data_IF_325995190195
#
_entry.id   IF_325995190195
#
_cell.length_a   1.000
_cell.length_b   1.000
_cell.length_c   1.000
_cell.angle_alpha   90.00
_cell.angle_beta   90.00
_cell.angle_gamma   90.00
#
_symmetry.space_group_name_H-M   'P 1'
#
loop_
_entity.id
_entity.type
_entity.pdbx_description
1 polymer ?
#
# COMPACT_ATOMS: atom_id res chain seq x y z
N UNK A 1 0.13 32.47 -19.85
CA UNK A 1 -1.04 32.04 -19.26
C UNK A 1 -0.72 30.26 -18.79
N UNK A 2 0.11 29.50 -18.11
CA UNK A 2 -0.23 28.18 -17.80
C UNK A 2 -0.85 28.27 -16.42
N UNK A 3 -2.35 27.66 -16.17
CA UNK A 3 -3.21 27.70 -14.94
C UNK A 3 -2.43 26.57 -13.90
N UNK A 4 -2.22 26.88 -13.30
CA UNK A 4 -1.43 26.08 -12.31
C UNK A 4 -3.27 25.30 -12.26
N UNK A 5 -3.61 24.23 -11.99
CA UNK A 5 -4.25 23.21 -11.62
C UNK A 5 -4.06 23.04 -9.99
N UNK A 6 -4.87 23.77 -9.10
CA UNK A 6 -4.83 23.33 -7.92
C UNK A 6 -5.45 21.50 -7.48
N UNK A 7 -4.79 21.12 -6.97
CA UNK A 7 -5.88 19.48 -6.40
C UNK A 7 -6.81 20.05 -5.93
N UNK A 8 -7.72 19.46 -6.20
CA UNK A 8 -9.28 19.69 -5.48
C UNK A 8 -9.14 18.44 -4.74
N UNK A 9 -9.89 19.30 -3.23
CA UNK A 9 -9.70 18.63 -2.04
C UNK A 9 -10.19 17.08 -2.39
N UNK A 10 -9.30 16.40 -1.55
CA UNK A 10 -8.84 15.19 -1.63
C UNK A 10 -10.39 14.38 -1.40
N UNK A 11 -11.30 14.97 -0.36
CA UNK A 11 -12.69 14.12 -0.38
C UNK A 11 -13.30 14.56 -1.32
N UNK A 12 -13.36 15.52 -2.03
CA UNK A 12 -14.63 15.81 -3.02
C UNK A 12 -13.87 14.74 -4.33
N UNK A 13 -12.78 14.66 -4.90
CA UNK A 13 -12.55 13.15 -5.55
C UNK A 13 -12.70 11.55 -5.19
N UNK A 14 -12.70 11.43 -3.95
CA UNK A 14 -12.76 10.15 -2.78
C UNK A 14 -14.75 10.14 -3.31
N UNK A 15 -15.28 10.64 -3.43
CA UNK A 15 -16.56 11.09 -3.19
C UNK A 15 -17.51 10.93 -5.05
N UNK A 16 -16.56 11.42 -5.78
CA UNK A 16 -16.67 11.18 -6.90
C UNK A 16 -16.80 9.96 -7.30
N UNK A 17 -15.20 9.38 -7.11
CA UNK A 17 -14.71 8.11 -7.28
C UNK A 17 -15.41 7.26 -6.78
N UNK A 18 -16.72 7.54 -5.89
CA UNK A 18 -17.55 6.41 -5.12
C UNK A 18 -18.85 6.13 -5.70
N UNK A 19 -19.23 7.37 -5.97
CA UNK A 19 -20.41 7.62 -6.86
C UNK A 19 -20.32 6.70 -8.56
N UNK A 20 -19.21 6.97 -8.89
CA UNK A 20 -18.60 6.33 -10.20
C UNK A 20 -18.97 5.07 -10.11
N UNK A 21 -18.01 4.47 -9.25
CA UNK A 21 -18.56 2.81 -9.10
C UNK A 21 -19.78 2.78 -8.72
N UNK A 22 -20.43 3.22 -7.74
CA UNK A 22 -22.34 3.04 -7.86
C UNK A 22 -23.12 3.08 -8.64
N UNK A 23 -22.51 4.50 -9.67
CA UNK A 23 -23.58 4.54 -11.11
C UNK A 23 -23.45 3.26 -12.01
N UNK A 24 -21.96 2.70 -11.66
CA UNK A 24 -21.49 1.58 -12.87
C UNK A 24 -22.20 0.28 -12.60
N UNK A 25 -22.30 0.17 -11.25
CA UNK A 25 -22.92 -1.17 -10.46
C UNK A 25 -24.63 -0.93 -10.98
N UNK A 26 -25.25 0.62 -10.77
CA UNK A 26 -26.81 0.40 -11.33
C UNK A 26 -26.97 0.44 -12.67
N UNK A 27 -26.05 0.83 -13.74
CA UNK A 27 -26.07 0.26 -14.97
C UNK A 27 -26.04 -0.48 -15.76
N UNK A 28 -24.79 -1.63 -14.46
CA UNK A 28 -25.06 -3.27 -14.63
C UNK A 28 -26.19 -4.00 -14.28
N UNK A 29 -26.58 -3.73 -12.90
CA UNK A 29 -27.66 -4.46 -12.60
C UNK A 29 -28.97 -3.93 -13.54
N UNK A 30 -29.25 -2.80 -14.05
CA UNK A 30 -30.42 -1.91 -15.59
C UNK A 30 -30.35 -3.17 -15.99
N UNK A 31 -29.04 -3.43 -17.19
CA UNK A 31 -28.94 -4.11 -18.48
C UNK A 31 -29.16 -5.52 -18.28
N UNK A 32 -28.41 -6.02 -17.28
CA UNK A 32 -28.30 -7.50 -16.59
C UNK A 32 -29.57 -8.13 -16.15
N UNK A 33 -30.89 -7.19 -16.03
CA UNK A 33 -32.16 -7.24 -15.88
C UNK A 33 -33.00 -7.68 -17.48
N UNK A 34 -32.43 -6.74 -18.15
CA UNK A 34 -33.02 -6.34 -19.29
C UNK A 34 -32.65 -7.63 -20.20
N UNK A 35 -31.57 -8.52 -19.90
CA UNK A 35 -30.92 -9.47 -20.63
C UNK A 35 -31.94 -10.57 -19.67
N UNK A 36 -31.77 -10.86 -18.77
CA UNK A 36 -32.93 -11.87 -17.85
C UNK A 36 -34.54 -11.78 -18.11
N UNK A 37 -34.59 -10.78 -18.33
CA UNK A 37 -36.12 -10.44 -18.21
C UNK A 37 -37.01 -10.51 -19.57
N UNK A 38 -36.36 -9.42 -20.29
CA UNK A 38 -36.68 -8.92 -21.60
C UNK A 38 -36.21 -9.57 -22.70
N UNK A 39 -34.92 -10.28 -22.81
CA UNK A 39 -34.13 -11.18 -23.88
C UNK A 39 -34.28 -12.32 -23.01
N UNK A 40 -35.26 -13.25 -22.48
CA UNK A 40 -35.19 -14.42 -21.82
C UNK A 40 -34.01 -15.23 -21.53
N UNK A 41 -33.02 -14.38 -20.81
CA UNK A 41 -31.48 -14.98 -20.89
C UNK A 41 -30.67 -15.18 -21.99
N UNK A 42 -30.89 -15.05 -23.43
CA UNK A 42 -30.35 -15.19 -24.46
C UNK A 42 -29.22 -14.92 -24.41
N UNK A 43 -27.92 -16.03 -24.68
CA UNK A 43 -26.70 -16.11 -24.65
C UNK A 43 -26.07 -14.70 -25.58
N UNK A 44 -26.23 -14.60 -26.36
CA UNK A 44 -26.29 -13.48 -27.85
C UNK A 44 -25.91 -11.74 -26.77
N UNK A 45 -27.16 -11.91 -26.01
CA UNK A 45 -27.47 -10.76 -24.99
C UNK A 45 -26.28 -10.25 -24.00
N UNK A 46 -26.19 -11.84 -23.46
CA UNK A 46 -25.03 -11.96 -22.40
C UNK A 46 -23.87 -11.14 -23.10
N UNK A 47 -22.99 -11.98 -23.92
CA UNK A 47 -22.10 -11.91 -24.96
C UNK A 47 -22.08 -10.35 -25.00
N UNK A 48 -22.79 -9.25 -25.43
CA UNK A 48 -23.04 -8.33 -26.54
C UNK A 48 -22.65 -7.52 -24.76
N UNK A 49 -23.31 -7.67 -23.49
CA UNK A 49 -23.15 -7.14 -22.84
C UNK A 49 -21.99 -7.17 -22.00
N UNK A 50 -21.47 -8.38 -21.73
CA UNK A 50 -20.30 -8.45 -21.79
C UNK A 50 -19.00 -7.34 -22.83
N UNK A 51 -19.23 -7.70 -23.86
CA UNK A 51 -18.31 -7.11 -24.46
C UNK A 51 -18.59 -5.49 -24.73
N UNK A 52 -19.81 -4.52 -24.38
CA UNK A 52 -19.99 -3.45 -24.11
C UNK A 52 -19.07 -3.26 -22.81
N UNK A 53 -19.36 -3.62 -21.68
CA UNK A 53 -18.61 -3.35 -20.41
C UNK A 53 -17.15 -3.38 -20.13
N UNK A 54 -16.66 -4.55 -20.81
CA UNK A 54 -14.69 -5.08 -21.29
C UNK A 54 -14.79 -4.01 -22.03
N UNK A 55 -15.54 -3.13 -23.05
CA UNK A 55 -15.05 -1.74 -23.74
C UNK A 55 -15.12 -0.31 -22.97
N UNK A 56 -15.90 0.09 -22.16
CA UNK A 56 -16.00 1.00 -21.33
C UNK A 56 -14.94 0.93 -19.97
N UNK A 57 -15.25 0.01 -19.46
CA UNK A 57 -14.74 -0.02 -17.78
C UNK A 57 -13.20 -0.39 -18.10
N UNK A 58 -12.57 -0.49 -18.95
CA UNK A 58 -11.25 -0.74 -19.65
C UNK A 58 -10.79 1.01 -19.71
N UNK A 59 -11.51 1.87 -20.27
CA UNK A 59 -11.16 3.26 -20.29
C UNK A 59 -11.07 3.90 -18.62
N UNK A 60 -9.87 5.02 -19.35
CA UNK A 60 -9.41 5.65 -18.21
C UNK A 60 -10.35 6.84 -17.72
N UNK A 61 -10.63 6.85 -16.16
CA UNK A 61 -11.51 8.01 -15.69
C UNK A 61 -10.83 9.07 -15.22
N UNK A 62 -10.95 10.29 -15.59
CA UNK A 62 -10.26 11.34 -14.50
C UNK A 62 -8.89 11.30 -14.44
N UNK A 63 -7.94 10.49 -14.94
CA UNK A 63 -7.07 10.17 -14.80
C UNK A 63 -6.87 8.63 -13.82
N UNK A 64 -8.00 7.90 -13.55
CA UNK A 64 -7.69 6.77 -12.70
C UNK A 64 -8.27 5.89 -13.47
N UNK A 65 -7.90 4.72 -13.42
CA UNK A 65 -8.61 3.41 -13.67
C UNK A 65 -9.40 2.96 -13.22
N UNK A 66 -10.26 1.61 -13.09
CA UNK A 66 -11.31 1.00 -13.00
C UNK A 66 -10.61 0.31 -11.62
N UNK A 67 -9.52 -0.60 -12.54
CA UNK A 67 -9.16 -1.33 -11.30
C UNK A 67 -8.88 -0.27 -9.96
N UNK A 68 -8.21 0.95 -9.89
CA UNK A 68 -8.09 1.66 -9.03
C UNK A 68 -9.32 2.12 -8.22
N UNK A 69 -10.45 2.38 -9.13
CA UNK A 69 -11.82 2.66 -8.41
C UNK A 69 -12.40 1.80 -7.52
N UNK A 70 -12.18 0.61 -8.30
CA UNK A 70 -13.11 -0.65 -7.60
C UNK A 70 -12.21 -0.95 -6.27
N UNK A 71 -11.01 -0.91 -6.45
CA UNK A 71 -9.92 -1.11 -5.07
C UNK A 71 -10.18 -0.23 -4.10
N UNK A 72 -10.78 1.26 -4.59
CA UNK A 72 -10.50 2.04 -3.64
C UNK A 72 -12.30 1.94 -3.12
N UNK A 73 -13.17 1.97 -3.86
CA UNK A 73 -14.70 1.44 -3.23
C UNK A 73 -14.26 0.50 -2.16
N UNK A 74 -14.07 -0.82 -2.59
CA UNK A 74 -14.08 -2.05 -1.54
C UNK A 74 -13.26 -1.17 -0.15
N UNK A 75 -12.15 -0.61 -0.18
CA UNK A 75 -10.98 -0.14 1.25
C UNK A 75 -12.15 1.19 1.32
N UNK A 76 -13.38 1.82 1.00
CA UNK A 76 -13.65 2.69 1.84
C UNK A 76 -15.12 1.84 2.28
N UNK A 77 -15.74 1.02 1.73
CA UNK A 77 -16.29 -0.01 2.40
C UNK A 77 -16.17 -0.41 3.80
N UNK A 78 -14.99 -1.08 3.64
CA UNK A 78 -14.08 -1.96 4.61
C UNK A 78 -13.51 -1.00 5.77
N UNK A 79 -13.44 0.22 5.83
CA UNK A 79 -12.81 1.05 6.78
C UNK A 79 -14.00 1.09 7.92
N UNK A 80 -13.83 1.80 8.93
CA UNK A 80 -13.82 1.72 10.27
C UNK A 80 -14.93 3.38 10.27
N UNK A 81 -16.26 3.35 9.80
CA UNK A 81 -16.84 4.54 9.73
C UNK A 81 -17.13 4.24 8.44
N UNK A 82 -16.38 4.08 7.26
CA UNK A 82 -16.70 3.89 5.65
C UNK A 82 -18.35 3.56 5.67
N UNK A 83 -18.37 2.62 5.58
CA UNK A 83 -20.16 2.33 5.55
C UNK A 83 -20.76 3.34 5.45
N UNK A 84 -20.71 4.26 6.52
CA UNK A 84 -21.90 5.46 6.80
C UNK A 84 -21.38 6.98 5.62
N UNK A 85 -20.11 6.52 4.85
CA UNK A 85 -19.77 7.91 4.05
C UNK A 85 -20.15 6.93 2.44
N UNK A 86 -20.71 5.52 2.50
CA UNK A 86 -21.02 5.23 1.23
C UNK A 86 -22.91 5.17 1.10
N UNK A 87 -23.64 5.66 2.04
CA UNK A 87 -25.23 5.60 2.03
C UNK A 87 -25.36 6.72 1.07
N UNK A 88 -26.74 6.75 0.91
CA UNK A 88 -27.17 7.46 0.14
C UNK A 88 -27.95 8.89 0.75
N UNK A 89 -27.83 8.60 2.30
CA UNK A 89 -28.79 9.40 2.98
C UNK A 89 -27.77 10.36 3.86
N UNK A 90 -27.26 11.44 3.40
CA UNK A 90 -26.89 12.63 3.85
C UNK A 90 -27.38 12.56 5.59
N UNK A 91 -27.15 12.93 6.23
CA UNK A 91 -27.58 12.86 7.84
C UNK A 91 -28.18 11.50 8.55
N UNK A 92 -27.35 10.96 8.95
CA UNK A 92 -27.95 10.21 10.02
C UNK A 92 -27.03 9.13 10.11
N UNK A 93 -26.07 8.74 11.22
CA UNK A 93 -24.83 7.79 11.42
C UNK A 93 -25.38 6.58 11.53
N UNK A 94 -26.46 6.11 10.60
CA UNK A 94 -26.62 4.37 10.36
C UNK A 94 -25.23 3.52 9.87
N UNK A 95 -24.93 2.62 10.29
CA UNK A 95 -24.31 1.38 10.02
C UNK A 95 -25.18 0.84 9.06
N UNK A 96 -24.44 0.77 7.74
CA UNK A 96 -24.73 -0.48 6.70
C UNK A 96 -24.97 -1.63 7.37
N UNK A 97 -26.37 -2.30 7.02
CA UNK A 97 -26.06 -3.97 7.42
C UNK A 97 -24.72 -4.32 6.96
N UNK A 98 -24.85 -5.85 7.71
CA UNK A 98 -23.43 -6.74 7.00
C UNK A 98 -23.81 -7.10 5.79
N UNK A 99 -24.96 -7.56 5.38
CA UNK A 99 -25.72 -7.97 4.77
C UNK A 99 -25.75 -7.21 3.44
N UNK A 100 -25.99 -5.44 3.44
CA UNK A 100 -25.92 -4.83 2.69
C UNK A 100 -23.99 -4.36 2.15
N UNK A 101 -23.11 -4.34 2.61
CA UNK A 101 -21.93 -4.28 2.87
C UNK A 101 -21.67 -5.54 1.58
N UNK A 102 -21.83 -6.68 2.29
CA UNK A 102 -21.60 -8.12 1.15
C UNK A 102 -22.31 -8.10 -0.20
N UNK A 103 -23.22 -7.39 -0.41
CA UNK A 103 -24.13 -7.37 -1.17
C UNK A 103 -22.88 -6.05 -2.26
N UNK A 104 -22.79 -5.27 -1.62
CA UNK A 104 -22.08 -4.19 -2.34
C UNK A 104 -20.84 -4.50 -2.89
N UNK A 105 -20.11 -5.64 -2.02
CA UNK A 105 -18.88 -6.14 -2.65
C UNK A 105 -18.70 -7.26 -3.29
N UNK A 106 -20.00 -7.89 -3.39
CA UNK A 106 -20.32 -9.03 -4.43
C UNK A 106 -20.75 -8.19 -5.77
N UNK A 107 -21.22 -7.34 -5.90
CA UNK A 107 -21.01 -5.93 -7.44
C UNK A 107 -19.78 -5.62 -7.86
N UNK A 108 -19.15 -4.72 -6.68
CA UNK A 108 -17.59 -4.71 -7.47
C UNK A 108 -17.27 -5.77 -7.27
N UNK A 109 -16.66 -6.85 -7.01
CA UNK A 109 -16.17 -8.49 -7.50
C UNK A 109 -16.78 -8.50 -8.74
N UNK A 110 -17.62 -8.70 -9.14
CA UNK A 110 -18.81 -8.91 -10.17
C UNK A 110 -18.15 -8.30 -11.52
N UNK A 111 -18.43 -6.64 -11.36
CA UNK A 111 -17.56 -5.60 -12.06
C UNK A 111 -15.98 -5.71 -12.51
N UNK A 112 -15.24 -6.70 -11.58
CA UNK A 112 -14.12 -7.15 -11.97
C UNK A 112 -13.77 -7.73 -13.00
N UNK A 113 -14.47 -8.74 -13.31
CA UNK A 113 -14.88 -9.69 -14.24
C UNK A 113 -14.31 -8.81 -15.34
N UNK A 114 -14.64 -7.59 -15.75
CA UNK A 114 -14.62 -7.01 -16.82
C UNK A 114 -13.75 -6.06 -16.97
N UNK A 115 -12.84 -6.08 -16.25
CA UNK A 115 -11.53 -5.13 -15.80
C UNK A 115 -10.45 -6.23 -16.62
N UNK A 116 -9.58 -5.68 -17.52
CA UNK A 116 -8.71 -6.40 -18.54
C UNK A 116 -7.50 -6.51 -16.79
N UNK A 117 -7.11 -5.24 -16.38
CA UNK A 117 -5.52 -5.16 -15.95
C UNK A 117 -6.34 -5.38 -14.35
N UNK A 118 -6.24 -6.88 -13.89
CA UNK A 118 -6.69 -7.08 -12.57
C UNK A 118 -5.55 -7.65 -11.95
N UNK A 119 -4.25 -7.34 -12.18
CA UNK A 119 -3.07 -7.12 -11.78
C UNK A 119 -3.27 -6.01 -10.80
N UNK A 120 -3.31 -4.77 -11.81
CA UNK A 120 -3.28 -3.63 -10.74
C UNK A 120 -4.15 -3.37 -10.19
N UNK A 121 -5.69 -3.98 -10.42
CA UNK A 121 -6.59 -4.06 -9.00
C UNK A 121 -5.76 -4.99 -8.02
N UNK A 122 -5.19 -5.93 -8.13
CA UNK A 122 -4.54 -6.78 -6.64
C UNK A 122 -3.92 -6.20 -6.09
N UNK A 123 -2.85 -5.23 -6.71
CA UNK A 123 -1.70 -4.12 -5.60
C UNK A 123 -1.99 -3.49 -5.18
N UNK A 124 -2.91 -2.36 -6.29
CA UNK A 124 -3.85 -1.48 -5.21
C UNK A 124 -4.65 -2.20 -3.57
N UNK A 125 -5.43 -3.34 -4.11
CA UNK A 125 -6.09 -3.55 -3.28
C UNK A 125 -5.30 -4.14 -2.12
N UNK A 126 -4.22 -4.87 -2.33
CA UNK A 126 -3.37 -5.51 -1.34
C UNK A 126 -3.01 -4.61 -0.47
N UNK A 127 -1.93 -3.45 -1.14
CA UNK A 127 -1.56 -2.09 -0.34
C UNK A 127 -2.39 -1.50 0.39
N UNK A 128 -4.05 -1.21 -0.06
CA UNK A 128 -5.25 -1.29 0.93
C UNK A 128 -5.45 -1.78 1.93
N UNK A 129 -5.69 -3.42 1.68
CA UNK A 129 -5.42 -4.11 2.67
C UNK A 129 -4.36 -4.23 3.72
N UNK A 130 -3.39 -4.14 3.50
CA UNK A 130 -2.05 -3.88 4.45
C UNK A 130 -2.14 -2.67 5.55
N UNK A 131 -2.77 -1.69 4.88
CA UNK A 131 -2.94 -0.61 5.54
C UNK A 131 -4.38 -0.63 6.33
N UNK A 132 -5.14 -1.60 6.11
CA UNK A 132 -6.04 -1.80 6.81
C UNK A 132 -5.80 -2.19 8.22
N UNK A 133 -5.36 -3.33 7.95
CA UNK A 133 -4.86 -4.92 8.83
C UNK A 133 -3.98 -4.12 9.99
N UNK A 134 -2.51 -3.31 9.32
CA UNK A 134 -1.43 -2.74 10.14
C UNK A 134 -1.79 -1.85 11.05
N UNK A 135 -3.24 -0.91 11.08
CA UNK A 135 -3.14 0.16 11.41
C UNK A 135 -4.96 0.04 12.09
N UNK A 136 -5.05 -1.37 12.33
CA UNK A 136 -6.73 -1.24 12.76
C UNK A 136 -8.02 -0.58 12.50
N UNK A 137 -7.79 -0.34 11.11
CA UNK A 137 -8.91 0.52 10.18
C UNK A 137 -9.78 -0.74 9.67
N UNK A 138 -9.53 -1.51 10.17
CA UNK A 138 -10.53 -2.56 9.32
C UNK A 138 -11.87 -2.59 10.08
N UNK A 139 -13.17 -2.45 9.75
CA UNK A 139 -14.38 -3.04 10.37
C UNK A 139 -14.89 -3.89 10.82
N UNK A 140 -14.48 -5.10 10.00
CA UNK A 140 -14.99 -6.32 10.28
C UNK A 140 -13.83 -7.20 9.99
N UNK A 141 -13.47 -8.38 10.35
CA UNK A 141 -12.38 -9.17 10.44
C UNK A 141 -12.87 -10.42 9.20
N UNK A 142 -14.50 -10.45 9.40
CA UNK A 142 -15.03 -10.92 8.94
C UNK A 142 -15.44 -10.68 7.28
N UNK A 143 -15.58 -9.57 7.54
CA UNK A 143 -15.63 -8.78 5.97
C UNK A 143 -14.47 -8.56 5.15
N UNK A 144 -13.62 -8.78 5.70
CA UNK A 144 -12.42 -8.91 4.97
C UNK A 144 -12.02 -10.40 4.56
N UNK A 145 -12.59 -11.19 5.18
CA UNK A 145 -12.56 -13.00 5.03
C UNK A 145 -13.75 -12.93 3.57
N UNK A 146 -14.37 -12.14 3.51
CA UNK A 146 -15.70 -12.90 2.66
C UNK A 146 -15.10 -12.10 1.14
N UNK A 147 -14.76 -10.81 1.24
CA UNK A 147 -14.11 -10.37 -0.08
C UNK A 147 -13.33 -11.53 -0.76
N UNK A 148 -11.90 -11.58 0.08
CA UNK A 148 -10.93 -12.22 -0.21
C UNK A 148 -12.23 -13.87 -0.81
N UNK A 149 -12.58 -13.97 -0.43
CA UNK A 149 -13.07 -15.72 -0.96
C UNK A 149 -13.85 -15.38 -2.17
N UNK A 150 -14.48 -14.14 -2.20
CA UNK A 150 -15.34 -13.44 -3.75
C UNK A 150 -14.67 -13.11 -4.35
N UNK A 151 -13.05 -12.69 -4.09
CA UNK A 151 -12.13 -12.30 -5.29
C UNK A 151 -11.60 -13.78 -5.81
N UNK A 152 -11.58 -14.51 -4.75
CA UNK A 152 -11.27 -15.76 -5.00
C UNK A 152 -11.55 -16.95 -6.01
N UNK A 153 -13.36 -16.63 -5.80
CA UNK A 153 -13.95 -17.59 -6.76
C UNK A 153 -14.09 -16.89 -7.99
N UNK A 154 -13.66 -15.75 -8.42
CA UNK A 154 -14.07 -15.16 -9.67
C UNK A 154 -12.22 -14.93 -10.01
N UNK A 155 -11.34 -14.65 -9.40
CA UNK A 155 -10.26 -14.42 -9.64
C UNK A 155 -8.89 -15.67 -9.49
N UNK A 156 -9.55 -16.29 -8.88
CA UNK A 156 -8.79 -17.93 -8.78
C UNK A 156 -7.46 -17.73 -7.25
N UNK A 157 -7.37 -18.72 -6.67
CA UNK A 157 -6.55 -18.58 -5.56
C UNK A 157 -5.13 -18.05 -5.67
N UNK A 158 -4.64 -18.06 -6.93
CA UNK A 158 -3.70 -17.66 -6.93
C UNK A 158 -3.74 -16.13 -6.94
N UNK A 159 -4.30 -15.48 -7.83
CA UNK A 159 -4.89 -14.04 -7.30
C UNK A 159 -4.66 -13.52 -5.91
N UNK A 160 -5.45 -14.18 -4.91
CA UNK A 160 -5.81 -14.18 -3.74
C UNK A 160 -4.91 -14.22 -2.75
N UNK A 161 -3.87 -15.18 -2.70
CA UNK A 161 -3.01 -16.03 -2.04
C UNK A 161 -2.16 -15.29 -1.10
N UNK A 162 -1.26 -14.42 -1.90
CA UNK A 162 -0.87 -12.55 -0.87
C UNK A 162 -1.59 -12.22 -0.04
N UNK A 163 -2.81 -12.07 -0.37
CA UNK A 163 -3.69 -11.22 0.55
C UNK A 163 -4.25 -12.23 1.68
N UNK A 164 -4.80 -13.40 1.42
CA UNK A 164 -4.87 -14.38 2.31
C UNK A 164 -3.68 -14.60 3.32
N UNK A 165 -2.43 -14.70 2.97
CA UNK A 165 -1.50 -14.88 3.46
C UNK A 165 -0.86 -13.55 4.32
N UNK A 166 -1.20 -12.46 4.24
CA UNK A 166 -1.43 -11.26 5.06
C UNK A 166 -2.12 -11.38 6.50
N UNK A 167 -3.67 -11.74 6.19
CA UNK A 167 -4.83 -12.19 7.15
C UNK A 167 -4.10 -13.18 8.39
N UNK A 168 -3.58 -14.21 7.63
CA UNK A 168 -2.68 -15.68 8.29
C UNK A 168 -1.62 -14.45 8.95
N UNK A 169 -0.70 -14.24 8.74
CA UNK A 169 0.44 -13.62 9.25
C UNK A 169 -0.24 -12.50 10.48
N UNK A 170 -1.35 -11.76 10.24
CA UNK A 170 -1.77 -11.22 11.65
C UNK A 170 -2.19 -11.79 12.34
N UNK A 171 -2.97 -13.12 12.19
CA UNK A 171 -3.44 -13.95 13.78
C UNK A 171 -2.55 -14.51 13.98
N UNK A 172 -1.16 -14.86 13.06
CA UNK A 172 -0.21 -15.20 14.03
C UNK A 172 0.67 -14.60 14.59
N UNK A 173 1.05 -13.18 14.20
CA UNK A 173 1.45 -12.15 14.86
C UNK A 173 0.43 -11.74 16.34
N UNK A 174 -0.17 -11.71 16.63
CA UNK A 174 -0.74 -11.45 17.48
C UNK A 174 -0.73 -12.83 18.49
N UNK A 175 -0.35 -13.94 18.27
CA UNK A 175 0.14 -15.15 18.95
C UNK A 175 1.46 -15.10 19.43
N UNK A 176 2.30 -14.28 18.66
CA UNK A 176 3.89 -14.30 18.63
C UNK A 176 4.22 -13.33 19.52
N UNK A 177 2.92 -12.09 20.05
CA UNK A 177 3.12 -10.76 20.50
C UNK A 177 2.83 -11.63 22.45
N UNK A 178 1.59 -12.28 22.13
CA UNK A 178 1.21 -12.84 23.52
C UNK A 178 2.39 -13.68 24.23
N UNK A 179 3.45 -14.71 23.47
CA UNK A 179 4.20 -15.12 23.72
C UNK A 179 5.46 -14.31 23.99
N UNK A 180 5.88 -13.32 23.15
CA UNK A 180 6.38 -12.48 23.91
C UNK A 180 6.69 -11.81 25.05
N UNK A 181 5.08 -11.30 25.22
CA UNK A 181 5.52 -10.46 26.26
C UNK A 181 5.08 -11.76 27.43
N UNK A 182 4.61 -13.14 27.42
CA UNK A 182 5.13 -13.71 28.85
C UNK A 182 6.58 -13.84 29.20
N UNK A 183 7.56 -14.11 27.93
CA UNK A 183 8.35 -14.19 27.88
C UNK A 183 9.49 -12.62 28.87
N UNK A 184 8.91 -11.39 28.15
CA UNK A 184 9.48 -10.37 28.70
C UNK A 184 8.77 -10.36 30.72
N UNK A 185 7.75 -10.90 30.95
CA UNK A 185 7.42 -11.60 32.29
C UNK A 185 8.14 -12.07 33.32
N UNK A 186 8.34 -13.44 32.47
CA UNK A 186 9.53 -14.37 33.16
C UNK A 186 10.56 -14.05 33.64
N UNK A 187 11.09 -12.89 31.86
CA UNK A 187 12.50 -11.91 32.38
C UNK A 187 12.78 -11.27 33.80
N UNK A 188 11.54 -10.42 33.80
CA UNK A 188 11.39 -9.73 34.79
C UNK A 188 11.17 -10.13 36.29
N UNK A 189 10.60 -11.35 36.18
CA UNK A 189 10.88 -12.27 37.46
C UNK A 189 12.27 -12.70 37.93
N UNK A 190 13.29 -12.56 36.80
CA UNK A 190 14.20 -13.30 37.37
C UNK A 190 15.21 -12.20 37.83
N UNK A 191 15.08 -11.48 37.68
CA UNK A 191 16.05 -10.36 37.95
C UNK A 191 16.68 -9.74 37.19
N UNK A 192 16.80 -10.21 35.63
CA UNK A 192 17.70 -9.69 35.17
C UNK A 192 17.54 -8.38 34.13
N UNK A 193 18.56 -7.32 34.56
CA UNK A 193 18.70 -5.93 34.49
C UNK A 193 18.61 -5.79 33.11
N UNK A 194 18.03 -5.95 32.41
CA UNK A 194 18.72 -5.75 30.71
C UNK A 194 16.87 -5.66 30.20
N UNK A 195 16.34 -5.57 31.21
CA UNK A 195 14.69 -5.12 30.26
C UNK A 195 14.54 -3.62 29.82
N UNK A 196 13.84 -3.96 28.61
CA UNK A 196 13.84 -2.10 28.20
C UNK A 196 12.87 -1.72 28.77
N UNK A 197 12.69 -0.85 29.03
CA UNK A 197 11.82 0.49 30.08
C UNK A 197 10.51 0.59 29.14
N UNK A 198 10.55 0.79 27.88
CA UNK A 198 9.18 0.81 26.78
C UNK A 198 8.82 -0.42 26.65
N UNK A 199 7.62 0.11 26.47
CA UNK A 199 6.54 -1.00 25.52
C UNK A 199 6.76 -1.18 24.35
N UNK A 200 7.02 -2.28 24.16
CA UNK A 200 7.09 -2.80 22.61
C UNK A 200 5.82 -4.04 22.15
N UNK A 201 5.15 -3.45 21.28
CA UNK A 201 4.51 -4.14 20.32
C UNK A 201 5.31 -4.79 19.03
N UNK A 202 5.27 -5.89 18.34
CA UNK A 202 6.40 -5.89 17.33
C UNK A 202 5.03 -7.17 16.38
N UNK A 203 4.68 -6.70 15.23
CA UNK A 203 4.16 -7.51 14.05
C UNK A 203 5.08 -8.01 13.09
N UNK A 204 5.16 -9.26 12.75
CA UNK A 204 6.01 -10.51 11.95
C UNK A 204 5.37 -10.63 11.24
N UNK A 205 5.86 -9.97 9.71
CA UNK A 205 4.74 -10.10 8.19
C UNK A 205 6.08 -10.95 7.66
N UNK A 206 5.36 -11.92 6.69
CA UNK A 206 6.15 -12.56 5.64
C UNK A 206 6.65 -12.19 4.57
N UNK A 207 7.75 -11.90 4.13
CA UNK A 207 8.09 -11.32 3.17
C UNK A 207 7.62 -12.14 1.43
N UNK A 208 6.90 -11.35 1.35
CA UNK A 208 5.93 -11.74 -0.51
C UNK A 208 4.59 -11.92 -0.43
N UNK A 209 4.10 -11.60 0.80
CA UNK A 209 2.51 -11.46 0.85
C UNK A 209 2.81 -10.30 0.81
N UNK A 210 3.22 -9.56 1.98
CA UNK A 210 3.11 -8.16 2.04
C UNK A 210 3.56 -6.93 1.05
N UNK A 211 3.27 -5.80 0.95
CA UNK A 211 3.42 -4.86 -0.11
C UNK A 211 5.31 -4.82 0.33
N UNK A 212 6.10 -4.62 -0.98
CA UNK A 212 7.51 -4.22 -0.84
C UNK A 212 7.56 -2.63 0.14
N UNK A 213 8.30 -2.77 0.82
CA UNK A 213 8.60 -1.73 2.00
C UNK A 213 10.08 -1.65 1.41
N UNK A 214 10.54 0.07 1.31
CA UNK A 214 12.02 0.13 1.14
C UNK A 214 12.41 0.07 2.59
N UNK A 215 13.12 -1.06 2.55
CA UNK A 215 14.27 -1.00 4.19
C UNK A 215 15.23 0.96 4.15
N UNK A 216 15.63 1.17 4.81
CA UNK A 216 15.82 2.09 5.54
C UNK A 216 16.58 2.35 6.87
N UNK A 217 18.52 2.47 7.14
CA UNK A 217 18.62 2.09 7.88
C UNK A 217 18.41 3.51 8.46
N UNK A 218 18.30 3.65 9.90
CA UNK A 218 17.77 4.59 10.65
C UNK A 218 18.65 3.75 11.84
N UNK A 219 19.45 5.60 12.28
CA UNK A 219 19.61 5.69 14.21
C UNK A 219 18.84 5.72 15.38
N UNK A 220 18.45 4.54 15.98
CA UNK A 220 17.88 4.42 16.52
C UNK A 220 18.15 5.19 17.82
N UNK A 221 17.11 6.23 18.69
CA UNK A 221 17.66 5.92 20.26
C UNK A 221 17.81 4.48 20.38
N UNK A 222 18.29 5.22 21.60
CA UNK A 222 19.45 3.95 22.53
C UNK A 222 17.99 3.05 22.92
N UNK A 223 16.99 3.34 23.47
CA UNK A 223 16.03 2.93 24.17
C UNK A 223 15.09 1.90 23.15
N UNK A 224 15.09 2.49 22.29
CA UNK A 224 14.50 1.86 21.02
C UNK A 224 15.50 0.64 20.70
N UNK A 225 16.70 0.96 20.34
CA UNK A 225 17.77 0.33 19.60
C UNK A 225 17.64 -1.09 20.90
N UNK A 226 17.77 -0.74 22.12
CA UNK A 226 17.37 -1.52 23.34
C UNK A 226 16.26 -2.90 23.02
N UNK A 227 14.66 -2.44 22.77
CA UNK A 227 13.87 -3.08 22.21
C UNK A 227 14.18 -3.89 21.55
N UNK A 228 14.35 -3.65 20.15
CA UNK A 228 14.81 -4.02 18.97
C UNK A 228 15.71 -5.61 19.22
N UNK A 229 16.66 -5.17 19.83
CA UNK A 229 17.93 -6.09 20.32
C UNK A 229 16.95 -7.14 21.10
N UNK A 230 16.24 -7.21 22.13
CA UNK A 230 15.47 -7.97 23.14
C UNK A 230 14.84 -9.04 22.09
N UNK A 231 14.26 -8.10 21.47
CA UNK A 231 12.73 -8.93 20.55
C UNK A 231 14.11 -9.86 19.38
N UNK A 232 14.83 -9.61 19.07
CA UNK A 232 15.59 -10.26 18.05
C UNK A 232 16.48 -11.36 18.45
N UNK A 233 16.70 -11.28 19.76
CA UNK A 233 17.28 -12.28 20.94
C UNK A 233 16.37 -13.52 20.59
N UNK A 234 15.04 -12.44 21.17
CA UNK A 234 14.18 -13.93 21.33
C UNK A 234 13.48 -14.41 20.59
N UNK A 235 13.28 -13.90 18.87
CA UNK A 235 12.59 -14.24 17.66
C UNK A 235 14.14 -15.63 17.45
N UNK A 236 15.10 -15.36 17.41
CA UNK A 236 16.51 -16.29 16.93
C UNK A 236 16.35 -17.45 17.51
N UNK A 237 16.08 -17.67 18.46
CA UNK A 237 15.94 -18.91 19.34
C UNK A 237 14.58 -19.79 18.93
N UNK A 238 13.72 -18.55 18.55
CA UNK A 238 12.57 -19.98 17.90
C UNK A 238 12.76 -20.28 16.59
N UNK A 239 13.25 -19.02 15.65
CA UNK A 239 13.26 -19.81 14.61
C UNK A 239 14.54 -19.60 13.76
N UNK A 240 15.43 -20.97 14.00
CA UNK A 240 16.98 -20.84 13.34
C UNK A 240 17.11 -20.65 12.26
N UNK A 241 16.46 -20.22 10.85
CA UNK A 241 16.16 -19.93 9.41
C UNK A 241 15.65 -19.06 8.84
N UNK A 242 15.61 -18.03 9.60
CA UNK A 242 14.54 -16.91 9.52
C UNK A 242 15.78 -15.73 9.66
N UNK A 243 15.51 -14.28 8.79
CA UNK A 243 16.31 -13.68 9.29
C UNK A 243 14.85 -12.20 9.34
N UNK A 244 15.22 -12.05 10.35
CA UNK A 244 14.30 -10.32 10.46
C UNK A 244 15.10 -9.21 9.79
N UNK A 245 14.19 -8.25 8.95
CA UNK A 245 14.40 -6.79 8.57
C UNK A 245 13.12 -6.13 9.26
N UNK A 246 13.99 -4.89 9.60
CA UNK A 246 12.70 -3.88 10.45
C UNK A 246 12.48 -3.15 9.29
N UNK A 247 10.90 -2.58 9.33
CA UNK A 247 10.71 -1.78 8.22
C UNK A 247 10.01 -0.72 9.66
N UNK A 248 10.91 0.42 9.86
CA UNK A 248 10.37 1.59 10.22
C UNK A 248 9.36 2.62 10.29
N UNK A 249 9.12 2.66 8.75
CA UNK A 249 8.65 3.18 7.89
C UNK A 249 6.67 2.95 8.29
N UNK A 250 6.99 1.62 8.58
CA UNK A 250 5.15 1.40 9.11
C UNK A 250 5.50 1.90 10.87
N UNK A 251 6.39 1.81 11.67
CA UNK A 251 5.87 2.15 12.85
C UNK A 251 5.48 3.19 13.59
N UNK A 252 4.55 3.17 14.26
CA UNK A 252 3.85 4.15 15.52
C UNK A 252 4.42 4.23 16.88
N UNK A 253 4.85 5.44 17.25
CA UNK A 253 5.19 5.10 18.77
C UNK A 253 4.44 6.41 19.64
N UNK A 254 4.37 5.99 20.71
CA UNK A 254 3.73 7.23 21.34
C UNK A 254 4.16 7.37 22.33
N UNK A 255 4.86 9.13 22.53
CA UNK A 255 5.82 10.16 23.10
C UNK A 255 5.07 10.75 24.28
N UNK A 256 5.21 11.07 25.12
CA UNK A 256 4.78 12.50 26.33
C UNK A 256 5.85 13.51 25.88
N UNK A 257 5.31 14.44 25.11
CA UNK A 257 6.02 15.72 24.76
C UNK A 257 5.48 16.71 26.11
N UNK A 258 6.30 17.40 26.80
CA UNK A 258 6.85 18.11 28.11
C UNK A 258 6.44 19.23 27.31
N UNK A 259 5.54 19.80 27.75
CA UNK A 259 5.36 21.44 27.45
C UNK A 259 5.02 22.32 28.60
N UNK A 260 5.16 23.61 28.25
CA UNK A 260 5.43 24.48 29.73
C UNK A 260 3.88 24.70 29.90
N UNK A 261 2.73 24.52 28.74
CA UNK A 261 1.37 24.83 29.47
C UNK A 261 1.11 23.52 29.80
N UNK A 262 1.25 22.23 29.38
CA UNK A 262 0.83 20.68 29.77
C UNK A 262 1.86 19.73 28.91
N UNK A 263 1.58 18.93 29.33
CA UNK A 263 2.13 17.38 29.19
C UNK A 263 1.07 16.70 27.55
N UNK A 264 1.23 16.44 26.65
CA UNK A 264 0.37 16.09 25.57
C UNK A 264 0.95 14.88 25.13
N UNK A 265 0.21 13.77 24.69
CA UNK A 265 0.63 12.51 24.27
C UNK A 265 0.67 12.79 23.08
N UNK A 266 1.50 12.78 21.89
CA UNK A 266 2.09 12.67 20.83
C UNK A 266 1.99 10.87 20.39
N UNK A 267 1.35 10.98 19.09
CA UNK A 267 1.21 9.57 18.27
C UNK A 267 1.46 9.94 17.02
N UNK A 268 2.76 9.30 17.05
CA UNK A 268 4.01 9.58 16.21
C UNK A 268 4.43 8.28 15.04
N UNK A 269 5.17 8.48 14.01
CA UNK A 269 5.50 7.72 13.23
C UNK A 269 6.85 7.79 13.92
N UNK A 270 7.57 5.91 13.49
CA UNK A 270 8.90 5.54 13.98
C UNK A 270 9.83 6.99 13.38
N UNK A 271 10.21 7.49 12.69
CA UNK A 271 10.92 8.61 11.95
C UNK A 271 10.67 9.56 12.71
N UNK A 272 9.62 10.01 12.94
CA UNK A 272 8.85 11.71 13.95
C UNK A 272 9.46 11.53 14.96
N UNK A 273 9.44 10.09 15.82
CA UNK A 273 10.06 9.77 17.63
C UNK A 273 11.15 10.09 17.35
N UNK A 274 12.06 9.27 15.94
CA UNK A 274 13.82 9.52 16.34
C UNK A 274 13.95 10.63 16.27
N UNK A 275 13.41 11.59 15.39
CA UNK A 275 13.59 12.98 15.32
C UNK A 275 13.23 13.85 16.71
N UNK A 276 12.37 13.77 17.01
CA UNK A 276 11.92 14.70 18.50
C UNK A 276 12.73 14.07 19.51
N UNK A 277 13.55 12.83 19.62
CA UNK A 277 14.35 12.71 20.73
C UNK A 277 15.53 13.10 20.65
N UNK A 278 16.13 13.47 19.22
CA UNK A 278 17.13 14.12 19.50
C UNK A 278 17.74 15.29 20.53
N UNK A 279 16.09 16.17 20.63
CA UNK A 279 15.80 17.80 20.77
C UNK A 279 15.67 17.01 22.73
N UNK A 280 15.74 16.10 22.76
CA UNK A 280 15.99 15.87 24.82
C UNK A 280 17.33 16.16 25.10
N UNK A 281 18.01 16.22 23.81
CA UNK A 281 19.92 16.51 23.82
C UNK A 281 20.52 17.82 23.56
N UNK A 282 19.73 18.35 22.74
CA UNK A 282 19.77 19.53 22.35
C UNK A 282 18.89 20.41 21.98
N UNK A 283 18.24 21.94 22.51
CA UNK A 283 16.97 22.82 22.52
C UNK A 283 17.14 23.48 20.68
N UNK A 284 17.99 23.26 19.85
CA UNK A 284 17.76 23.53 17.88
C UNK A 284 19.01 22.48 17.70
N UNK A 285 18.54 21.82 16.48
CA UNK A 285 18.87 21.04 15.36
C UNK A 285 19.24 21.85 13.84
N UNK A 286 19.97 21.84 12.88
CA UNK A 286 19.95 22.43 11.66
C UNK A 286 19.29 20.85 10.78
N UNK A 287 18.63 21.32 9.37
CA UNK A 287 18.15 20.14 8.83
C UNK A 287 19.42 19.10 8.65
N UNK A 288 20.57 19.36 8.26
CA UNK A 288 21.80 18.88 8.03
C UNK A 288 22.18 17.52 9.20
N UNK A 289 22.43 18.39 10.22
CA UNK A 289 22.32 17.74 11.95
C UNK A 289 21.72 16.63 12.17
N UNK A 290 20.32 16.74 11.45
CA UNK A 290 18.98 15.78 12.26
C UNK A 290 19.26 14.77 10.74
N UNK A 291 19.63 15.12 9.73
CA UNK A 291 19.75 13.99 8.32
C UNK A 291 21.08 13.29 9.39
N UNK A 292 22.13 13.41 9.29
CA UNK A 292 23.36 12.86 9.70
C UNK A 292 23.11 12.06 11.18
N UNK A 293 22.31 12.79 12.02
CA UNK A 293 21.99 11.87 13.27
C UNK A 293 20.88 10.93 13.29
N UNK A 294 19.79 11.32 12.16
CA UNK A 294 19.22 9.66 11.92
C UNK A 294 19.40 9.33 10.71
N UNK A 295 20.57 9.41 9.94
CA UNK A 295 20.75 8.22 8.41
C UNK A 295 19.50 8.02 7.96
N UNK A 296 18.85 9.32 7.65
CA UNK A 296 17.56 9.03 6.76
C UNK A 296 17.60 9.64 5.39
N UNK A 297 17.36 9.37 4.04
CA UNK A 297 17.15 10.14 2.92
C UNK A 297 16.52 11.27 3.40
N UNK A 298 17.05 12.40 2.33
CA UNK A 298 16.51 13.92 2.93
C UNK A 298 15.36 14.02 2.21
N UNK A 299 14.30 13.07 1.21
CA UNK A 299 12.75 13.24 0.98
C UNK A 299 12.21 12.53 2.67
N UNK A 300 12.76 12.18 3.25
CA UNK A 300 12.29 11.21 4.28
C UNK A 300 12.15 12.69 5.29
N UNK A 301 13.39 12.83 5.93
CA UNK A 301 13.76 13.87 6.66
C UNK A 301 12.92 15.09 6.12
N UNK A 302 13.29 15.88 5.14
CA UNK A 302 12.10 16.67 5.16
C UNK A 302 10.75 16.63 5.74
N UNK A 303 9.83 15.13 4.95
CA UNK A 303 8.92 15.19 5.41
C UNK A 303 8.51 15.04 6.89
N UNK A 304 9.42 14.49 7.37
CA UNK A 304 9.17 14.40 8.65
C UNK A 304 9.35 15.50 9.46
N UNK A 305 10.22 16.64 8.97
CA UNK A 305 10.32 18.30 10.11
C UNK A 305 8.93 18.59 9.17
N UNK A 306 8.75 18.17 8.02
CA UNK A 306 7.52 19.56 7.45
C UNK A 306 6.32 18.80 8.41
N UNK A 307 6.43 17.75 8.99
CA UNK A 307 5.13 17.02 9.67
C UNK A 307 4.91 17.96 11.03
N UNK A 308 6.52 17.63 12.04
CA UNK A 308 6.97 18.74 13.21
C UNK A 308 6.57 20.15 13.21
N UNK A 309 6.90 20.61 12.50
CA UNK A 309 6.86 22.31 12.45
C UNK A 309 6.52 23.20 11.33
N UNK A 310 6.52 23.02 10.01
CA UNK A 310 5.14 23.33 9.15
C UNK A 310 3.55 22.89 8.74
N UNK A 311 3.39 21.68 9.68
CA UNK A 311 1.99 21.53 9.39
C UNK A 311 0.88 21.73 10.75
N UNK A 312 -0.08 21.35 10.97
CA UNK A 312 -0.77 21.62 12.11
C UNK A 312 -0.63 21.60 13.24
N UNK A 313 0.50 20.58 13.81
CA UNK A 313 1.27 21.11 14.91
C UNK A 313 2.67 21.37 14.85
N UNK A 314 2.72 22.43 15.46
CA UNK A 314 4.10 22.90 15.17
C UNK A 314 4.75 22.35 16.74
N UNK A 315 5.20 21.31 17.01
CA UNK A 315 6.02 20.93 18.20
C UNK A 315 7.50 21.37 18.08
N UNK A 316 7.90 21.70 16.71
CA UNK A 316 9.47 22.31 16.84
C UNK A 316 8.55 23.69 15.63
N UNK A 317 9.77 24.65 15.79
CA UNK A 317 9.70 26.24 15.63
C UNK A 317 10.69 26.12 14.18
N UNK A 318 10.44 26.40 13.20
CA UNK A 318 11.49 26.85 12.24
C UNK A 318 11.64 28.10 11.54
N UNK A 319 13.51 28.09 11.91
CA UNK A 319 13.87 29.63 11.62
C UNK A 319 14.77 29.00 10.44
N UNK A 320 15.21 30.62 9.36
CA UNK A 320 15.92 30.18 8.97
C UNK A 320 17.74 30.13 9.62
N UNK A 321 18.54 29.57 8.72
CA UNK A 321 20.06 29.92 9.34
C UNK A 321 20.85 30.85 9.17
N UNK A 322 21.98 31.03 10.46
CA UNK A 322 22.39 32.11 10.57
C UNK A 322 22.91 33.29 9.03
N UNK A 323 22.45 34.36 8.98
CA UNK A 323 22.77 34.96 7.69
C UNK A 323 22.62 34.60 6.54
N UNK A 324 20.92 33.33 6.55
CA UNK A 324 20.11 33.79 6.00
C UNK A 324 18.86 34.03 5.54
N UNK A 325 18.17 34.23 4.81
CA UNK A 325 16.44 35.40 4.29
C UNK A 325 15.74 33.75 5.14
N UNK A 326 14.35 34.95 5.83
CA UNK A 326 13.93 33.67 6.23
C UNK A 326 12.68 33.27 4.80
N UNK A 327 12.77 32.14 4.64
CA UNK A 327 12.22 31.23 3.87
C UNK A 327 10.77 31.51 4.02
N UNK A 328 9.89 30.23 2.95
CA UNK A 328 8.62 30.37 2.87
C UNK A 328 7.94 29.34 4.39
N UNK A 329 7.18 29.42 4.92
CA UNK A 329 7.07 29.31 6.59
C UNK A 329 6.24 27.69 6.26
N UNK A 330 5.89 27.34 4.92
CA UNK A 330 5.43 25.90 4.66
C UNK A 330 6.39 24.81 3.87
N UNK A 331 7.56 25.97 3.35
CA UNK A 331 8.66 25.05 2.97
C UNK A 331 9.79 24.64 3.88
N UNK A 332 10.69 23.54 3.81
CA UNK A 332 11.36 23.14 4.33
C UNK A 332 12.70 23.70 3.33
N UNK A 333 13.85 24.26 3.89
CA UNK A 333 15.13 24.47 3.15
C UNK A 333 16.47 23.44 3.86
N UNK A 334 17.49 23.40 3.47
CA UNK A 334 18.72 22.88 3.91
C UNK A 334 19.52 23.58 4.91
N UNK A 335 18.78 24.91 5.14
CA UNK A 335 19.84 25.88 5.85
C UNK A 335 19.01 25.87 7.27
N UNK A 336 17.44 25.23 6.82
CA UNK A 336 16.66 25.86 8.16
C UNK A 336 17.24 25.22 9.57
N UNK A 337 16.96 25.64 10.64
CA UNK A 337 17.04 25.46 11.75
C UNK A 337 15.66 25.27 12.39
N UNK A 338 15.73 23.84 13.24
CA UNK A 338 14.36 23.31 14.37
C UNK A 338 14.57 23.83 15.40
N UNK A 339 13.92 24.37 16.09
CA UNK A 339 13.72 24.22 17.89
C UNK A 339 12.81 24.39 18.01
N UNK A 340 12.81 23.00 19.51
CA UNK A 340 11.60 22.49 20.41
C UNK A 340 10.85 24.13 21.24
N UNK A 341 9.56 23.42 20.47
CA UNK A 341 8.17 24.61 20.93
C UNK A 341 8.33 24.38 22.49
N UNK A 342 8.92 24.96 23.44
CA UNK A 342 8.07 24.78 24.81
C UNK A 342 7.12 25.20 25.07
N UNK A 343 6.68 26.48 24.71
CA UNK A 343 5.24 26.97 24.38
C UNK A 343 3.81 26.42 23.49
N UNK A 344 4.28 25.02 23.14
CA UNK A 344 3.42 24.48 22.24
C UNK A 344 1.89 23.78 22.85
N UNK A 345 1.10 24.04 22.59
CA UNK A 345 -0.14 23.57 23.09
C UNK A 345 -1.16 22.73 22.36
N UNK A 346 -2.20 21.82 22.89
CA UNK A 346 -3.01 21.57 21.79
C UNK A 346 -4.97 21.82 22.62
N UNK A 347 -5.70 21.54 22.29
CA UNK A 347 -6.91 21.70 23.06
C UNK A 347 -7.22 19.82 23.46
N UNK A 348 -6.40 19.19 22.81
CA UNK A 348 -6.90 17.85 22.89
C UNK A 348 -5.36 17.33 23.78
N UNK A 349 -5.96 16.72 24.88
CA UNK A 349 -4.39 15.93 25.48
C UNK A 349 -3.57 14.81 24.94
N UNK A 350 -3.56 14.15 23.76
CA UNK A 350 -3.56 13.32 22.97
C UNK A 350 -4.11 13.28 21.61
N UNK A 351 -2.54 13.42 20.71
CA UNK A 351 -3.00 14.21 19.42
C UNK A 351 -1.76 12.94 18.42
N UNK A 352 -2.37 12.44 17.41
CA UNK A 352 -1.66 12.22 16.32
C UNK A 352 -1.29 13.03 15.15
N UNK A 353 -0.12 13.07 15.24
CA UNK A 353 1.01 13.90 14.05
C UNK A 353 0.70 13.25 12.52
N UNK A 354 -0.08 14.12 11.31
CA UNK A 354 0.23 13.05 10.47
C UNK A 354 1.16 13.64 9.73
N UNK A 355 1.97 12.51 8.53
CA UNK A 355 2.56 12.44 8.15
C UNK A 355 2.05 13.32 6.81
N UNK A 356 2.49 14.24 5.88
CA UNK A 356 2.03 14.41 5.19
C UNK A 356 1.78 13.44 3.56
N UNK A 357 1.33 13.31 2.93
CA UNK A 357 0.37 12.14 1.95
C UNK A 357 2.05 12.47 0.83
N UNK A 358 1.87 10.87 0.46
CA UNK A 358 2.96 10.23 -0.53
C UNK A 358 2.06 10.01 -1.72
N UNK A 359 2.31 10.83 -2.88
CA UNK A 359 1.73 9.69 -4.19
C UNK A 359 1.89 8.53 -4.36
N UNK A 360 1.36 7.61 -3.77
CA UNK A 360 0.95 6.22 -3.82
C UNK A 360 0.80 5.26 -4.63
N UNK A 361 0.19 6.35 -5.30
CA UNK A 361 -0.39 5.52 -6.87
C UNK A 361 0.46 5.93 -7.68
N UNK A 362 1.70 6.45 -8.34
CA UNK A 362 2.63 6.19 -9.24
C UNK A 362 3.34 5.29 -8.78
N UNK A 363 3.67 4.74 -7.69
CA UNK A 363 4.35 3.82 -6.77
C UNK A 363 4.34 2.40 -7.32
N UNK A 364 2.55 2.39 -7.00
CA UNK A 364 2.04 0.82 -7.22
C UNK A 364 2.15 0.87 -8.95
N UNK A 365 1.70 2.06 -9.75
CA UNK A 365 1.83 1.59 -11.36
C UNK A 365 3.53 0.95 -12.07
N UNK A 366 4.49 1.74 -11.28
CA UNK A 366 6.21 1.75 -11.18
C UNK A 366 6.31 -0.24 -11.30
N UNK A 367 5.50 -0.43 -10.02
CA UNK A 367 5.99 -1.51 -9.01
C UNK A 367 4.95 -2.57 -9.91
N UNK A 368 4.14 -2.68 -11.07
CA UNK A 368 3.20 -3.17 -11.66
C UNK A 368 3.74 -3.29 -12.81
N UNK A 369 4.46 -2.05 -13.80
CA UNK A 369 5.00 -2.39 -14.67
C UNK A 369 5.99 -2.97 -14.77
N UNK A 370 6.79 -3.57 -13.28
CA UNK A 370 7.87 -4.17 -12.95
C UNK A 370 7.50 -5.94 -13.49
N UNK A 371 6.62 -5.99 -12.27
CA UNK A 371 6.21 -7.51 -12.23
C UNK A 371 5.73 -8.25 -13.51
N UNK A 372 4.77 -7.18 -14.44
CA UNK A 372 4.42 -7.70 -15.67
C UNK A 372 5.09 -8.00 -16.79
N UNK A 373 6.87 -7.36 -16.99
CA UNK A 373 7.98 -7.96 -17.61
C UNK A 373 8.72 -8.87 -16.77
N UNK A 374 8.60 -8.64 -15.98
CA UNK A 374 8.73 -10.25 -15.70
C UNK A 374 7.97 -11.29 -15.65
N UNK A 375 6.70 -11.14 -15.68
CA UNK A 375 5.97 -12.06 -15.95
C UNK A 375 5.71 -12.66 -17.49
N UNK A 376 5.96 -11.52 -18.53
CA UNK A 376 6.11 -11.71 -20.09
C UNK A 376 7.50 -12.50 -20.17
N UNK A 377 8.47 -12.10 -19.47
CA UNK A 377 9.76 -13.39 -19.55
C UNK A 377 9.53 -14.29 -19.09
N UNK A 378 8.93 -14.43 -18.55
CA UNK A 378 8.59 -16.39 -17.87
C UNK A 378 7.32 -16.73 -18.47
N UNK A 379 6.38 -16.21 -19.39
CA UNK A 379 5.48 -16.33 -20.43
C UNK A 379 6.12 -16.70 -21.66
N UNK A 380 7.18 -15.75 -22.09
CA UNK A 380 7.43 -16.06 -23.15
C UNK A 380 8.46 -17.39 -22.42
N UNK A 381 9.34 -17.78 -22.11
CA UNK A 381 9.91 -19.02 -21.98
C UNK A 381 9.63 -20.07 -21.53
N UNK A 382 8.01 -20.20 -20.78
CA UNK A 382 7.12 -21.14 -20.71
C UNK A 382 7.19 -22.00 -22.44
N UNK A 383 6.48 -21.13 -23.13
CA UNK A 383 6.16 -21.20 -24.33
C UNK A 383 7.06 -22.15 -24.84
N UNK A 384 8.09 -20.92 -25.43
CA UNK A 384 9.55 -21.67 -26.41
C UNK A 384 10.15 -22.52 -25.51
N UNK A 385 10.00 -23.28 -24.35
CA UNK A 385 10.33 -24.39 -23.50
C UNK A 385 9.83 -25.68 -24.46
N UNK A 386 8.13 -25.40 -24.28
CA UNK A 386 7.37 -26.66 -24.97
C UNK A 386 7.61 -26.61 -26.03
N UNK A 387 7.77 -25.59 -26.78
CA UNK A 387 7.61 -25.37 -28.25
C UNK A 387 9.10 -25.92 -29.15
N UNK A 388 9.72 -25.60 -28.19
CA UNK A 388 11.55 -25.16 -29.08
C UNK A 388 11.47 -24.41 -30.07
N UNK A 389 10.76 -24.57 -31.09
CA UNK A 389 11.27 -23.70 -32.29
C UNK A 389 9.61 -22.65 -32.33
N UNK A 390 9.37 -21.71 -32.56
CA UNK A 390 8.12 -21.38 -32.91
C UNK A 390 8.00 -19.58 -33.59
N UNK A 391 7.20 -19.62 -34.19
CA UNK A 391 6.92 -18.30 -35.57
C UNK A 391 6.51 -17.31 -34.42
N UNK A 392 7.59 -15.97 -34.87
CA UNK A 392 7.15 -14.94 -33.81
C UNK A 392 5.68 -14.16 -33.77
N UNK A 393 4.61 -14.45 -34.98
CA UNK A 393 3.58 -14.28 -34.86
C UNK A 393 2.48 -15.26 -33.88
N UNK A 394 2.61 -16.58 -33.52
CA UNK A 394 2.36 -17.19 -32.99
C UNK A 394 2.94 -17.67 -31.46
N UNK A 395 3.98 -17.17 -31.37
CA UNK A 395 4.75 -17.01 -29.75
C UNK A 395 4.21 -15.91 -29.25
N UNK A 396 3.70 -14.48 -30.24
CA UNK A 396 3.11 -13.36 -29.13
C UNK A 396 1.84 -14.08 -28.83
N UNK A 397 0.81 -14.34 -29.73
CA UNK A 397 -0.64 -15.47 -29.55
C UNK A 397 -0.64 -15.88 -28.35
N UNK A 398 0.33 -17.03 -28.10
CA UNK A 398 0.71 -17.71 -27.28
C UNK A 398 0.56 -17.23 -25.77
N UNK A 399 1.80 -16.20 -25.83
CA UNK A 399 2.37 -15.16 -24.92
C UNK A 399 0.66 -14.46 -24.49
N UNK A 400 0.15 -14.01 -25.02
CA UNK A 400 -1.01 -12.80 -25.39
C UNK A 400 -2.38 -13.87 -24.26
N UNK A 401 -2.36 -14.83 -24.74
CA UNK A 401 -3.18 -15.76 -24.59
C UNK A 401 -3.06 -16.49 -23.18
N UNK A 402 -1.77 -16.54 -22.83
CA UNK A 402 -1.31 -17.21 -21.20
C UNK A 402 -1.73 -15.70 -20.30
N UNK A 403 -1.21 -14.39 -20.71
CA UNK A 403 -1.04 -13.26 -19.92
C UNK A 403 -2.64 -12.57 -19.78
N UNK A 404 -3.77 -13.25 -20.47
CA UNK A 404 -4.88 -12.65 -20.78
C UNK A 404 -5.90 -12.61 -19.23
N UNK A 405 -5.43 -13.60 -18.54
CA UNK A 405 -5.79 -13.55 -17.20
C UNK A 405 -5.65 -12.45 -15.98
N UNK A 406 -4.27 -12.39 -16.66
CA UNK A 406 -3.99 -11.29 -15.46
C UNK A 406 -3.84 -9.81 -15.56
N UNK A 407 -3.50 -9.92 -17.10
CA UNK A 407 -3.71 -8.33 -17.32
C UNK A 407 -3.34 -8.10 -18.80
N UNK A 408 -3.37 -7.12 -19.66
CA UNK A 408 -3.87 -6.94 -20.99
C UNK A 408 -2.39 -6.26 -21.55
N UNK A 409 -1.33 -7.61 -21.79
CA UNK A 409 0.16 -7.16 -22.70
C UNK A 409 -0.12 -6.27 -23.55
N UNK A 410 1.40 -4.81 -23.84
CA UNK A 410 1.24 -4.16 -25.21
C UNK A 410 2.20 -5.38 -25.71
N UNK A 411 1.80 -5.57 -27.19
CA UNK A 411 3.17 -5.61 -28.15
C UNK A 411 4.10 -5.75 -28.00
N UNK A 412 4.74 -4.40 -28.11
CA UNK A 412 5.37 -3.69 -27.89
C UNK A 412 6.70 -4.03 -26.87
N UNK A 413 6.16 -4.26 -25.61
CA UNK A 413 6.37 -4.43 -24.40
C UNK A 413 7.32 -6.62 -24.97
N UNK A 414 6.11 -7.14 -24.68
CA UNK A 414 6.60 -8.80 -25.69
C UNK A 414 7.44 -8.24 -26.42
N UNK A 415 7.26 -7.96 -27.79
CA UNK A 415 8.73 -7.46 -28.71
C UNK A 415 10.10 -7.20 -27.67
N UNK A 416 10.28 -5.92 -26.80
CA UNK A 416 11.00 -5.98 -25.92
C UNK A 416 11.61 -6.97 -25.55
N UNK A 417 10.86 -7.85 -24.84
CA UNK A 417 11.18 -8.87 -23.79
C UNK A 417 11.93 -9.71 -24.57
N UNK A 418 11.43 -10.15 -26.09
CA UNK A 418 11.86 -11.13 -26.59
C UNK A 418 13.01 -11.16 -26.81
N UNK A 419 13.51 -9.40 -27.07
CA UNK A 419 14.85 -9.56 -27.64
C UNK A 419 16.02 -9.44 -26.52
N UNK A 420 15.45 -8.73 -25.29
CA UNK A 420 16.13 -8.81 -24.24
C UNK A 420 16.09 -10.24 -23.70
N UNK A 421 15.72 -11.20 -24.39
CA UNK A 421 16.16 -12.67 -23.83
C UNK A 421 16.84 -13.79 -24.53
N UNK A 422 16.38 -13.36 -26.16
CA UNK A 422 17.49 -13.29 -26.78
C UNK A 422 19.31 -12.99 -26.52
N UNK A 423 19.13 -11.79 -26.24
CA UNK A 423 20.49 -11.14 -25.13
C UNK A 423 21.30 -11.86 -24.36
N UNK A 424 20.17 -12.24 -23.69
CA UNK A 424 20.59 -13.30 -22.72
C UNK A 424 20.56 -14.93 -22.75
N UNK A 425 20.72 -15.27 -24.17
CA UNK A 425 20.49 -16.54 -24.66
C UNK A 425 19.95 -17.21 -24.03
N UNK A 426 18.80 -17.02 -23.81
CA UNK A 426 17.07 -18.07 -23.45
C UNK A 426 17.03 -18.46 -24.74
N UNK A 427 17.11 -18.06 -26.03
CA UNK A 427 16.35 -17.95 -27.65
C UNK A 427 17.33 -17.53 -28.48
N UNK A 428 16.89 -17.73 -29.64
CA UNK A 428 17.99 -17.71 -30.75
C UNK A 428 17.32 -17.14 -32.09
N UNK A 429 17.33 -16.39 -32.99
CA UNK A 429 16.92 -16.40 -34.02
C UNK A 429 16.91 -17.62 -34.92
N UNK A 430 16.46 -18.03 -35.99
CA UNK A 430 16.59 -18.68 -36.86
C UNK A 430 16.90 -18.26 -37.93
N UNK A 431 18.80 -18.85 -38.47
CA UNK A 431 19.65 -18.37 -39.54
C UNK A 431 19.20 -17.93 -40.76
N UNK A 432 18.05 -18.65 -41.43
CA UNK A 432 17.32 -18.26 -42.53
C UNK A 432 15.94 -17.78 -42.44
N UNK A 433 15.59 -17.66 -40.90
CA UNK A 433 14.39 -17.08 -40.95
C UNK A 433 14.28 -16.36 -39.66
N UNK A 434 14.15 -15.10 -39.86
CA UNK A 434 14.41 -13.85 -38.44
C UNK A 434 13.08 -14.04 -37.99
N UNK A 435 12.21 -14.66 -38.45
CA UNK A 435 10.46 -14.41 -37.63
C UNK A 435 10.09 -15.73 -36.72
N UNK A 436 11.25 -16.76 -36.94
CA UNK A 436 11.30 -17.93 -36.38
C UNK A 436 12.32 -17.79 -35.23
N UNK A 437 11.73 -18.40 -33.92
CA UNK A 437 12.22 -18.76 -32.87
C UNK A 437 13.01 -19.77 -32.29
N UNK A 438 14.33 -20.36 -31.77
CA UNK A 438 14.65 -21.60 -31.37
C UNK A 438 14.91 -21.13 -29.77
N UNK A 439 14.40 -21.95 -28.96
CA UNK A 439 15.20 -22.28 -27.61
C UNK A 439 16.48 -22.82 -27.30
N UNK A 440 16.86 -22.24 -26.38
CA UNK A 440 18.47 -22.69 -26.58
C UNK A 440 18.70 -23.27 -24.69
N UNK A 441 17.88 -23.10 -23.83
CA UNK A 441 18.28 -23.52 -22.30
C UNK A 441 17.63 -24.80 -22.13
#
# INVERSE_FOLDING_TARGET
>A
AAGSSTPAPTASRESQDLQFVKDVVVLHDKFYAYVQKCFENASLFHKSLKEAFESFINKGVAGSSSAELLAGFCDTLLKKGGAAATSAAGAGGEKLSDELVEERLEKAVKLLAYVSDKDLFAEFYRKKLARRLLHDKSASDDHERIVLAKLKQQCGAQFTSKMEGMVTDLQLAREQQSKFDQHLDNLRNSSSSNLPSLDLNVTVLTTGFWPSYKFMELNLPEEMEKCVSVFKQYYEQKTKHRKLTWIYALGTCHLTGRFQAKSIELIVSTFQAAALLLFNRADSLTFEQVQEQLNLPEEDVMRCLHSLSCAKYKILLKSAGEGQPDGSPKMIAKTDVFTYNHAFTDKMRRIKVPLPPVDEKRRVLEDVDKDRRYAIDAAVVRVMKSRKVLQHSQLVVEVVAQLQRSFKPDFRIIKKRIEDLIAREYLERDKDNANLFRYLA
#
